data_IF_405515204142
#
_entry.id   IF_405515204142
#
_cell.length_a   1.000
_cell.length_b   1.000
_cell.length_c   1.000
_cell.angle_alpha   90.00
_cell.angle_beta   90.00
_cell.angle_gamma   90.00
#
_symmetry.space_group_name_H-M   'P 1'
#
loop_
_entity.id
_entity.type
_entity.pdbx_description
1 polymer ?
#
# COMPACT_ATOMS: atom_id res chain seq x y z
N UNK A 1 -37.54 42.53 -1.56
CA UNK A 1 -36.42 42.15 -1.28
C UNK A 1 -36.78 40.94 -1.21
N UNK A 2 -36.29 39.74 -1.73
CA UNK A 2 -37.18 38.80 -1.08
C UNK A 2 -36.41 37.81 0.73
N UNK A 3 -37.52 37.92 1.01
CA UNK A 3 -37.23 37.88 2.62
C UNK A 3 -37.50 35.75 2.99
N UNK A 4 -36.41 35.71 3.64
CA UNK A 4 -36.04 34.39 3.61
C UNK A 4 -36.86 33.84 5.27
N UNK A 5 -37.82 32.69 5.66
CA UNK A 5 -38.26 32.27 5.76
C UNK A 5 -37.59 30.45 6.25
N UNK A 6 -37.01 30.56 7.88
CA UNK A 6 -36.32 28.96 8.15
C UNK A 6 -37.77 28.69 9.03
N UNK A 7 -37.83 26.54 8.79
CA UNK A 7 -39.19 26.10 9.59
C UNK A 7 -38.08 24.56 9.46
N UNK A 8 -38.41 24.09 11.03
CA UNK A 8 -38.46 22.83 11.26
C UNK A 8 -38.86 21.94 10.56
N UNK A 9 -38.71 21.19 9.81
CA UNK A 9 -39.56 20.02 8.82
C UNK A 9 -40.13 19.04 10.49
N UNK A 10 -41.09 18.31 10.03
CA UNK A 10 -41.74 17.21 11.37
C UNK A 10 -41.31 16.12 10.70
N UNK A 11 -41.61 15.74 11.23
CA UNK A 11 -41.19 13.62 10.89
C UNK A 11 -42.11 13.06 9.63
N UNK A 12 -41.82 12.80 8.83
CA UNK A 12 -42.58 11.95 7.63
C UNK A 12 -43.69 11.05 8.48
N UNK A 13 -45.19 11.41 8.22
CA UNK A 13 -46.64 10.59 8.79
C UNK A 13 -45.66 9.48 7.92
N UNK A 14 -45.89 8.85 9.15
CA UNK A 14 -45.28 7.25 8.86
C UNK A 14 -44.45 6.69 8.32
N UNK A 15 -43.33 7.64 8.58
CA UNK A 15 -41.70 7.40 8.58
C UNK A 15 -41.31 6.69 6.73
N UNK A 16 -42.61 7.10 6.24
CA UNK A 16 -42.56 6.91 4.65
C UNK A 16 -41.96 8.22 3.91
N UNK A 17 -40.76 7.93 3.30
CA UNK A 17 -39.93 8.15 2.27
C UNK A 17 -40.22 8.57 1.12
N UNK A 18 -40.47 9.87 0.27
CA UNK A 18 -41.14 10.36 -0.71
C UNK A 18 -41.12 12.23 -0.84
N UNK A 19 -41.65 12.51 -1.67
CA UNK A 19 -41.95 14.10 -1.73
C UNK A 19 -42.92 14.79 -0.97
N UNK A 20 -42.70 15.66 -0.98
CA UNK A 20 -44.36 16.70 -0.08
C UNK A 20 -44.46 18.04 -0.03
N UNK A 21 -45.25 18.61 -0.61
CA UNK A 21 -45.89 20.01 -0.69
C UNK A 21 -45.28 20.66 0.14
N UNK A 22 -44.52 21.63 -0.01
CA UNK A 22 -44.77 22.72 1.21
C UNK A 22 -45.22 24.06 1.08
N UNK A 23 -46.11 24.28 1.73
CA UNK A 23 -47.22 24.93 1.85
C UNK A 23 -47.00 26.30 3.18
N UNK A 24 -47.09 27.74 2.85
CA UNK A 24 -47.15 28.98 3.51
C UNK A 24 -48.57 29.56 4.46
N UNK A 25 -48.54 29.11 5.47
CA UNK A 25 -50.23 29.41 5.85
C UNK A 25 -50.25 30.99 6.77
N UNK A 26 -50.78 32.25 6.38
CA UNK A 26 -50.88 32.73 7.59
C UNK A 26 -51.96 32.59 8.69
N UNK A 27 -51.70 33.85 9.75
CA UNK A 27 -52.94 33.53 11.03
C UNK A 27 -53.91 33.68 10.49
N UNK A 28 -54.27 34.12 8.70
CA UNK A 28 -55.72 34.55 8.37
C UNK A 28 -56.16 33.99 7.36
N UNK A 29 -55.30 32.12 7.20
CA UNK A 29 -55.48 30.94 6.69
C UNK A 29 -55.23 30.72 5.28
N UNK A 30 -54.67 31.81 4.56
CA UNK A 30 -54.48 32.43 3.29
C UNK A 30 -53.14 30.97 2.77
N UNK A 31 -53.15 30.27 2.15
CA UNK A 31 -52.28 29.09 1.61
C UNK A 31 -51.38 29.73 0.59
N UNK A 32 -50.23 29.61 0.39
CA UNK A 32 -49.53 30.03 -0.26
C UNK A 32 -48.76 28.20 -0.61
N UNK A 33 -48.96 27.90 -2.03
CA UNK A 33 -47.93 26.18 -2.51
C UNK A 33 -47.07 27.13 -3.23
N UNK A 34 -46.01 26.37 -3.27
CA UNK A 34 -44.40 26.50 -4.12
C UNK A 34 -43.40 25.73 -3.86
N UNK A 35 -43.23 24.95 -2.84
CA UNK A 35 -41.79 24.28 -3.00
C UNK A 35 -42.33 22.66 -2.62
N UNK A 36 -41.05 21.79 -2.80
CA UNK A 36 -41.34 20.63 -2.85
C UNK A 36 -40.43 20.13 -1.64
N UNK A 37 -40.34 19.35 -0.63
CA UNK A 37 -39.19 18.61 0.20
C UNK A 37 -39.03 17.15 0.26
N UNK A 38 -38.18 16.67 -0.08
CA UNK A 38 -37.93 15.06 -0.17
C UNK A 38 -37.56 14.53 0.77
N UNK A 39 -38.25 13.94 1.93
CA UNK A 39 -38.06 12.43 2.56
C UNK A 39 -36.90 11.61 2.52
N UNK A 40 -36.60 11.31 2.80
CA UNK A 40 -35.38 10.27 2.92
C UNK A 40 -35.26 9.43 3.72
N UNK A 41 -34.88 7.99 3.08
CA UNK A 41 -34.80 7.01 3.98
C UNK A 41 -33.12 7.05 4.64
N UNK A 42 -32.98 6.60 5.80
CA UNK A 42 -31.40 6.72 6.58
C UNK A 42 -30.34 6.06 5.36
N UNK A 43 -29.43 6.87 5.01
CA UNK A 43 -28.27 5.92 4.77
C UNK A 43 -27.62 4.57 5.67
N UNK A 44 -27.11 3.79 5.03
CA UNK A 44 -26.25 2.92 5.86
C UNK A 44 -25.00 2.54 5.14
N UNK A 45 -23.74 2.67 5.71
CA UNK A 45 -22.92 1.97 5.00
C UNK A 45 -22.40 0.44 5.74
N UNK A 46 -21.93 -0.22 4.87
CA UNK A 46 -21.76 -1.85 5.50
C UNK A 46 -19.91 -1.75 5.49
N UNK A 47 -18.97 -0.90 4.79
CA UNK A 47 -17.89 -0.97 4.86
C UNK A 47 -17.62 0.43 3.88
N UNK A 48 -15.50 0.61 4.28
CA UNK A 48 -15.07 1.94 3.83
C UNK A 48 -13.89 0.83 2.89
N UNK A 49 -13.08 1.89 2.01
CA UNK A 49 -12.26 0.83 1.70
C UNK A 49 -11.29 2.20 0.82
N UNK A 50 -10.00 2.24 0.81
CA UNK A 50 -9.55 1.65 1.91
C UNK A 50 -9.85 1.99 3.59
N UNK A 51 -9.80 0.91 4.19
CA UNK A 51 -10.71 1.39 5.82
C UNK A 51 -9.76 2.03 6.67
N UNK A 52 -8.17 2.83 6.16
CA UNK A 52 -7.01 3.14 7.24
C UNK A 52 -6.48 4.38 5.82
N UNK A 53 -5.94 5.00 6.58
CA UNK A 53 -4.90 6.19 5.70
C UNK A 53 -4.62 7.18 7.06
N UNK A 54 -3.47 7.67 6.02
CA UNK A 54 -2.26 9.01 7.07
C UNK A 54 -3.08 9.92 7.77
N UNK A 55 -2.74 10.15 9.01
CA UNK A 55 -3.41 11.18 9.85
C UNK A 55 -3.57 12.87 8.83
N UNK A 56 -2.60 13.19 8.06
CA UNK A 56 -2.52 14.45 6.91
C UNK A 56 -3.59 14.13 6.32
N UNK A 57 -4.56 12.85 5.76
CA UNK A 57 -5.81 13.00 5.30
C UNK A 57 -5.45 12.82 3.82
N UNK A 58 -6.41 13.17 3.12
CA UNK A 58 -5.92 13.16 1.30
C UNK A 58 -6.52 11.94 0.94
N UNK A 59 -6.57 10.47 1.37
CA UNK A 59 -7.38 9.43 1.14
C UNK A 59 -8.46 9.15 0.28
N UNK A 60 -8.49 9.20 -0.84
CA UNK A 60 -9.80 8.72 -1.40
C UNK A 60 -10.89 7.34 -1.06
N UNK A 61 -11.66 7.60 -0.20
CA UNK A 61 -12.15 6.69 0.64
C UNK A 61 -13.50 6.03 -0.32
N UNK A 62 -13.63 5.08 -0.85
CA UNK A 62 -14.98 4.63 -1.36
C UNK A 62 -16.10 4.28 -0.23
N UNK A 63 -17.15 4.91 0.33
CA UNK A 63 -17.90 4.25 1.32
C UNK A 63 -18.88 3.44 0.44
N UNK A 64 -18.91 1.96 0.74
CA UNK A 64 -20.11 0.80 0.28
C UNK A 64 -21.36 0.55 1.18
N UNK A 65 -22.48 0.59 0.65
CA UNK A 65 -23.52 0.76 1.37
C UNK A 65 -24.87 0.82 0.62
N UNK A 66 -26.12 1.33 0.87
CA UNK A 66 -27.19 1.67 0.54
C UNK A 66 -27.99 2.91 0.95
N UNK A 67 -29.27 2.82 0.12
CA UNK A 67 -29.99 4.54 0.37
C UNK A 67 -28.78 5.43 -0.23
N UNK A 68 -28.04 5.08 -0.89
CA UNK A 68 -27.08 7.26 -1.47
C UNK A 68 -28.17 7.34 -2.83
N UNK A 69 -27.91 8.64 -2.84
CA UNK A 69 -29.05 9.44 -3.82
C UNK A 69 -27.68 10.55 -4.52
N UNK A 70 -27.94 10.74 -5.19
CA UNK A 70 -27.16 12.29 -6.15
C UNK A 70 -28.12 13.36 -5.30
N UNK A 71 -27.25 14.10 -4.41
CA UNK A 71 -27.32 15.85 -4.24
C UNK A 71 -26.43 16.11 -4.10
N UNK A 72 -26.60 17.52 -4.25
CA UNK A 72 -24.91 18.41 -4.72
C UNK A 72 -24.80 18.63 -2.77
N UNK A 73 -25.81 18.43 -1.56
CA UNK A 73 -25.51 18.51 -0.33
C UNK A 73 -24.61 17.47 0.19
N UNK A 74 -24.44 16.38 -0.49
CA UNK A 74 -24.13 15.19 -0.19
C UNK A 74 -22.87 15.14 0.72
N UNK A 75 -22.79 14.79 1.98
CA UNK A 75 -21.73 14.77 2.67
C UNK A 75 -21.19 13.48 3.53
N UNK A 76 -19.50 13.75 3.98
CA UNK A 76 -19.15 12.55 4.97
C UNK A 76 -18.45 13.07 6.03
N UNK A 77 -19.22 12.90 6.91
CA UNK A 77 -18.03 12.99 8.08
C UNK A 77 -17.00 12.23 8.89
N UNK A 78 -15.74 12.48 9.32
CA UNK A 78 -15.14 10.80 9.64
C UNK A 78 -14.73 11.58 11.13
N UNK A 79 -15.40 10.80 12.11
CA UNK A 79 -15.33 11.02 13.47
C UNK A 79 -16.21 12.60 13.76
N UNK A 80 -15.87 13.08 15.01
CA UNK A 80 -16.56 14.40 15.31
C UNK A 80 -15.83 15.45 15.29
N UNK A 81 -15.05 15.86 15.08
CA UNK A 81 -13.94 16.23 15.46
C UNK A 81 -13.27 17.17 14.14
N UNK A 82 -13.65 16.57 12.85
CA UNK A 82 -13.29 17.19 11.55
C UNK A 82 -14.30 17.72 10.76
N UNK A 83 -14.38 18.92 10.23
CA UNK A 83 -15.13 19.16 9.01
C UNK A 83 -15.68 18.29 8.49
N UNK A 84 -17.14 18.36 7.98
CA UNK A 84 -17.65 17.16 6.85
C UNK A 84 -17.14 17.52 5.65
N UNK A 85 -17.13 16.37 4.33
CA UNK A 85 -16.37 16.96 3.39
C UNK A 85 -17.39 16.82 2.41
N UNK A 86 -17.28 16.73 0.91
CA UNK A 86 -18.04 16.81 0.33
C UNK A 86 -18.09 15.18 -0.40
N UNK A 87 -19.13 14.66 -0.34
CA UNK A 87 -19.28 13.29 -0.75
C UNK A 87 -19.77 12.85 -2.50
N UNK A 88 -19.12 12.59 -3.55
CA UNK A 88 -19.21 12.41 -4.58
C UNK A 88 -20.00 10.99 -5.04
N UNK A 89 -20.83 10.81 -5.02
CA UNK A 89 -22.17 10.41 -5.58
C UNK A 89 -21.67 8.84 -6.80
N UNK A 90 -21.50 7.89 -6.72
CA UNK A 90 -21.07 6.82 -7.70
C UNK A 90 -21.86 6.49 -8.36
N UNK A 91 -22.79 5.80 -7.23
CA UNK A 91 -24.30 5.02 -7.15
C UNK A 91 -25.30 4.60 -6.10
N UNK A 92 -26.10 4.07 -6.29
CA UNK A 92 -26.95 4.09 -5.15
C UNK A 92 -25.85 3.16 -3.65
N UNK A 93 -25.09 1.84 -3.98
CA UNK A 93 -24.28 1.39 -2.92
C UNK A 93 -23.44 2.03 -3.13
N UNK A 94 -22.59 3.14 -3.66
CA UNK A 94 -21.25 3.39 -3.62
C UNK A 94 -20.88 5.27 -3.41
N UNK A 95 -20.33 5.71 -2.67
CA UNK A 95 -20.11 7.09 -2.58
C UNK A 95 -18.58 7.15 -2.25
N UNK A 96 -17.88 8.27 -2.73
CA UNK A 96 -16.34 8.63 -2.90
C UNK A 96 -16.69 9.91 -2.00
N UNK A 97 -15.35 9.86 -1.13
CA UNK A 97 -15.05 11.15 0.11
C UNK A 97 -13.97 10.87 0.17
N UNK A 98 -13.31 12.12 0.58
CA UNK A 98 -11.68 12.48 0.61
C UNK A 98 -11.46 12.90 2.17
N UNK A 99 -10.90 11.82 3.06
CA UNK A 99 -10.39 11.86 4.34
C UNK A 99 -10.08 13.46 4.55
N UNK A 100 -10.47 13.79 5.55
CA UNK A 100 -10.06 15.43 6.33
C UNK A 100 -8.28 15.13 7.18
N UNK A 101 -8.02 16.17 7.19
CA UNK A 101 -6.71 16.30 8.48
C UNK A 101 -7.61 15.67 9.50
N UNK A 102 -6.85 14.54 10.45
CA UNK A 102 -7.07 14.13 11.69
C UNK A 102 -5.95 13.27 12.48
N UNK A 103 -6.32 13.27 13.96
CA UNK A 103 -5.49 12.69 14.93
C UNK A 103 -5.26 11.81 14.63
N UNK A 104 -4.50 10.39 14.59
CA UNK A 104 -4.24 9.24 14.86
C UNK A 104 -5.36 8.41 15.53
N UNK A 105 -5.68 7.57 15.19
CA UNK A 105 -6.80 6.80 15.74
C UNK A 105 -8.25 6.17 14.65
N UNK A 106 -9.30 5.40 15.65
CA UNK A 106 -10.59 5.22 14.79
C UNK A 106 -11.69 6.28 14.94
N UNK A 107 -11.77 6.58 13.41
CA UNK A 107 -12.98 7.48 13.70
C UNK A 107 -14.62 7.18 12.99
N UNK A 108 -15.10 7.14 13.69
CA UNK A 108 -16.74 6.62 13.13
C UNK A 108 -17.06 7.43 11.84
N UNK A 109 -17.32 6.64 10.48
CA UNK A 109 -17.58 7.33 9.04
C UNK A 109 -19.56 7.80 9.19
N UNK A 110 -19.65 9.02 9.35
CA UNK A 110 -20.97 9.92 9.23
C UNK A 110 -21.58 9.88 7.76
N UNK A 111 -22.87 9.67 7.51
CA UNK A 111 -23.26 10.32 6.61
C UNK A 111 -24.27 11.34 6.45
N UNK A 112 -24.50 11.93 5.54
CA UNK A 112 -25.45 13.10 5.29
C UNK A 112 -25.98 13.61 3.50
N UNK A 113 -27.25 13.77 3.26
CA UNK A 113 -27.69 13.53 2.87
C UNK A 113 -27.89 14.95 2.21
N UNK A 114 -28.01 16.05 3.45
CA UNK A 114 -28.12 17.54 3.23
C UNK A 114 -27.42 17.79 3.81
N UNK A 115 -26.46 17.22 4.31
CA UNK A 115 -25.47 18.62 5.22
C UNK A 115 -25.37 19.28 6.59
N UNK A 116 -27.10 18.56 6.91
CA UNK A 116 -27.11 18.94 8.43
C UNK A 116 -27.26 17.89 9.32
N UNK A 117 -27.81 17.30 8.97
CA UNK A 117 -28.18 15.67 9.80
C UNK A 117 -27.01 14.84 9.64
N UNK A 118 -26.27 13.85 10.34
CA UNK A 118 -25.55 13.17 10.56
C UNK A 118 -25.56 12.30 11.33
N UNK A 119 -26.10 10.61 10.13
CA UNK A 119 -26.09 9.67 11.65
C UNK A 119 -25.16 8.75 11.15
N UNK A 120 -24.54 7.95 12.54
CA UNK A 120 -23.35 6.68 11.80
C UNK A 120 -24.03 5.71 10.58
N UNK A 121 -22.78 5.52 10.11
CA UNK A 121 -23.07 4.70 8.89
C UNK A 121 -22.73 3.11 9.24
N UNK A 122 -22.32 2.81 10.55
CA UNK A 122 -22.12 1.30 10.75
C UNK A 122 -20.80 1.09 10.61
N UNK A 123 -19.86 2.21 9.67
CA UNK A 123 -18.15 1.59 9.19
C UNK A 123 -17.62 3.31 10.35
N UNK A 124 -16.34 2.35 10.33
CA UNK A 124 -15.20 3.11 10.63
C UNK A 124 -14.07 3.44 9.94
N UNK A 125 -13.31 4.40 10.10
CA UNK A 125 -11.75 4.90 8.87
C UNK A 125 -11.23 5.02 10.27
N UNK A 126 -9.74 4.41 9.91
CA UNK A 126 -8.44 4.41 10.60
C UNK A 126 -7.25 5.10 10.43
N UNK A 127 -7.10 6.78 11.49
CA UNK A 127 -6.28 7.37 10.63
C UNK A 127 -5.01 6.71 11.05
N UNK A 128 -3.74 7.10 10.64
CA UNK A 128 -2.68 6.39 11.32
C UNK A 128 -1.31 7.75 11.19
N UNK A 129 -0.53 7.41 11.45
CA UNK A 129 0.90 8.15 11.55
C UNK A 129 1.46 8.13 10.20
N UNK A 130 1.71 9.38 9.88
CA UNK A 130 2.39 9.24 8.38
C UNK A 130 3.65 8.18 8.40
N UNK A 131 3.63 7.83 6.99
CA UNK A 131 5.37 7.12 6.95
C UNK A 131 5.94 7.89 6.39
N UNK A 132 7.55 7.99 6.65
CA UNK A 132 8.50 8.45 6.22
C UNK A 132 9.81 7.16 6.14
N UNK A 133 10.55 7.41 5.33
CA UNK A 133 11.88 6.48 4.75
C UNK A 133 12.69 7.59 5.14
N UNK A 134 13.81 6.92 6.29
CA UNK A 134 15.24 7.73 6.43
C UNK A 134 15.97 7.26 5.23
N UNK A 135 16.27 5.51 5.42
CA UNK A 135 17.63 4.98 4.80
C UNK A 135 16.76 3.91 4.24
N UNK A 136 17.93 3.06 3.84
CA UNK A 136 17.71 1.49 3.44
C UNK A 136 18.86 0.44 3.84
N UNK A 137 19.46 -0.59 3.99
CA UNK A 137 19.80 -1.55 4.02
C UNK A 137 19.48 -3.12 3.64
N UNK A 138 20.21 -3.49 2.37
CA UNK A 138 21.37 -2.71 2.14
C UNK A 138 20.61 -1.63 0.82
N UNK A 139 22.10 -0.98 0.14
CA UNK A 139 21.41 0.21 -0.54
C UNK A 139 21.57 -0.14 -2.29
N UNK A 140 21.62 -1.51 -2.17
CA UNK A 140 22.33 -2.27 -3.45
C UNK A 140 21.59 -3.67 -3.39
N UNK A 141 20.72 -3.63 -4.36
CA UNK A 141 20.02 -5.04 -4.33
C UNK A 141 20.79 -5.38 -5.73
N UNK A 142 20.06 -6.85 -6.20
CA UNK A 142 20.40 -7.23 -7.65
C UNK A 142 18.72 -7.62 -8.24
N UNK A 143 19.20 -6.50 -9.91
CA UNK A 143 18.47 -6.37 -11.35
C UNK A 143 17.29 -7.81 -11.10
N UNK A 144 17.68 -9.22 -10.99
CA UNK A 144 16.55 -10.05 -11.26
C UNK A 144 15.69 -10.01 -9.97
N UNK A 145 15.76 -9.19 -9.05
CA UNK A 145 15.19 -9.45 -7.85
C UNK A 145 15.51 -9.99 -6.31
N UNK A 146 14.56 -10.69 -5.45
CA UNK A 146 14.66 -11.27 -4.34
C UNK A 146 15.67 -10.89 -3.37
N UNK A 147 16.28 -9.71 -3.81
CA UNK A 147 17.16 -8.81 -2.71
C UNK A 147 16.31 -8.38 -1.64
N UNK A 148 15.84 -8.95 -0.46
CA UNK A 148 15.47 -8.06 0.96
C UNK A 148 15.94 -6.96 1.45
N UNK A 149 15.39 -5.79 1.34
CA UNK A 149 15.62 -4.81 1.65
C UNK A 149 15.24 -3.81 3.20
N UNK A 150 15.84 -4.28 4.30
CA UNK A 150 15.33 -3.34 5.68
C UNK A 150 15.06 -1.57 5.04
N UNK A 151 13.86 -1.22 5.20
CA UNK A 151 13.90 -0.08 5.27
C UNK A 151 13.27 0.51 6.53
N UNK A 152 14.17 1.55 6.56
CA UNK A 152 14.56 2.64 8.01
C UNK A 152 13.45 3.69 7.64
N UNK A 153 12.60 4.25 9.13
CA UNK A 153 12.20 5.14 9.22
C UNK A 153 11.31 5.30 9.91
N UNK A 154 9.83 6.00 9.91
CA UNK A 154 9.38 5.81 10.95
C UNK A 154 7.56 5.90 10.63
N UNK A 155 6.32 5.75 11.23
CA UNK A 155 5.21 5.51 11.18
C UNK A 155 4.71 4.34 10.28
N UNK A 156 5.55 3.21 10.35
CA UNK A 156 5.28 1.92 10.06
C UNK A 156 4.07 1.25 10.81
N UNK A 157 2.81 0.73 10.00
CA UNK A 157 2.12 0.57 10.91
C UNK A 157 2.15 -1.25 10.99
N UNK A 158 1.84 -2.21 11.90
CA UNK A 158 1.60 -3.54 11.94
C UNK A 158 0.04 -3.79 11.66
N UNK A 159 -0.47 -2.82 11.70
CA UNK A 159 -2.49 -2.59 11.66
C UNK A 159 -2.09 -3.11 9.95
N UNK A 160 -1.50 -2.10 9.57
CA UNK A 160 -1.36 -1.89 7.28
C UNK A 160 -0.73 -3.10 7.32
N UNK A 161 -0.21 -4.12 7.67
CA UNK A 161 0.28 -5.62 7.36
C UNK A 161 -0.77 -6.38 7.91
N UNK A 162 -1.39 -6.53 8.78
CA UNK A 162 -2.31 -7.45 8.78
C UNK A 162 -3.63 -7.56 8.22
N UNK A 163 -3.73 -6.68 7.65
CA UNK A 163 -4.65 -6.67 5.86
C UNK A 163 -4.13 -6.47 5.40
N UNK A 164 -3.37 -6.35 4.78
CA UNK A 164 -2.24 -6.44 3.41
C UNK A 164 -2.42 -5.28 2.86
N UNK A 165 -2.16 -4.23 3.36
CA UNK A 165 -2.02 -2.63 2.93
C UNK A 165 -0.49 -2.33 2.91
N UNK A 166 0.03 -2.71 3.99
CA UNK A 166 1.36 -2.01 4.09
C UNK A 166 2.44 -2.80 2.63
N UNK A 167 2.90 -1.65 2.01
CA UNK A 167 3.19 -1.93 0.43
C UNK A 167 4.59 -1.26 0.19
N UNK A 168 5.48 -1.76 -0.05
CA UNK A 168 7.05 -0.83 -0.78
C UNK A 168 6.24 -0.77 -2.19
N UNK A 169 6.88 0.75 -3.05
CA UNK A 169 7.09 0.46 -4.45
C UNK A 169 8.76 0.37 -4.66
N UNK A 170 9.17 0.09 -5.19
CA UNK A 170 10.62 0.02 -6.08
C UNK A 170 10.49 -0.01 -7.24
N UNK A 171 10.61 1.24 -8.20
CA UNK A 171 10.70 1.43 -9.40
C UNK A 171 9.22 1.42 -10.24
N UNK A 172 8.95 1.72 -9.45
CA UNK A 172 7.27 1.64 -10.02
C UNK A 172 6.61 0.11 -10.04
N UNK A 173 7.33 -0.94 -9.23
CA UNK A 173 7.06 -2.18 -8.86
C UNK A 173 6.46 -2.07 -7.40
N UNK A 174 5.31 -2.56 -7.40
CA UNK A 174 4.65 -2.49 -6.07
C UNK A 174 4.47 -3.47 -5.81
N UNK A 175 4.96 -4.15 -3.67
CA UNK A 175 5.03 -5.69 -3.11
C UNK A 175 4.65 -5.59 -1.80
N UNK A 176 3.87 -6.43 -1.33
CA UNK A 176 3.75 -6.38 -0.16
C UNK A 176 5.14 -6.33 1.33
N UNK A 177 4.90 -5.47 1.86
CA UNK A 177 6.51 -5.30 2.73
C UNK A 177 6.12 -6.21 4.02
N UNK A 178 6.89 -6.51 4.88
CA UNK A 178 6.72 -7.54 6.03
C UNK A 178 6.99 -6.21 7.06
N UNK A 179 6.19 -6.32 8.72
CA UNK A 179 6.44 -5.00 9.37
C UNK A 179 7.68 -5.80 10.24
N UNK A 180 8.57 -5.07 10.74
CA UNK A 180 9.42 -5.28 11.89
C UNK A 180 9.15 -4.45 12.93
N UNK A 181 9.19 -3.21 12.98
CA UNK A 181 8.42 -2.79 13.85
C UNK A 181 8.13 -1.08 13.67
N UNK A 182 7.89 0.15 14.21
CA UNK A 182 7.40 1.25 13.90
C UNK A 182 8.42 1.86 12.94
N UNK A 183 9.65 1.92 12.96
CA UNK A 183 10.63 2.16 12.59
C UNK A 183 11.21 1.21 11.45
N UNK A 184 10.91 0.08 11.14
CA UNK A 184 11.88 -0.69 10.04
C UNK A 184 10.60 -1.70 9.43
N UNK A 185 10.83 -1.96 8.21
CA UNK A 185 10.02 -2.87 7.45
C UNK A 185 11.22 -3.77 6.24
N UNK A 186 10.41 -4.68 6.02
CA UNK A 186 11.17 -5.40 5.30
C UNK A 186 10.37 -5.38 3.73
N UNK A 187 11.04 -4.95 2.96
CA UNK A 187 10.59 -5.12 0.90
C UNK A 187 11.71 -5.92 0.61
N UNK A 188 10.85 -7.00 -0.77
CA UNK A 188 12.02 -7.58 -1.38
C UNK A 188 12.19 -6.91 -3.12
N UNK A 189 12.57 -6.99 -3.40
CA UNK A 189 13.10 -5.72 -4.70
C UNK A 189 12.95 -6.56 -5.26
N UNK A 190 12.25 -6.23 -6.53
CA UNK A 190 11.58 -6.91 -7.63
C UNK A 190 12.51 -6.83 -9.17
N UNK A 191 12.03 -7.89 -10.23
CA UNK A 191 12.94 -7.79 -10.84
C UNK A 191 13.02 -6.23 -12.04
N UNK A 192 13.89 -5.42 -12.14
CA UNK A 192 14.09 -4.20 -12.87
C UNK A 192 15.49 -4.26 -13.40
N UNK A 193 15.64 -3.28 -14.27
CA UNK A 193 16.73 -2.88 -15.03
C UNK A 193 17.78 -2.30 -14.12
N UNK A 194 18.79 -2.71 -14.44
CA UNK A 194 19.55 -2.07 -13.50
C UNK A 194 19.95 -0.61 -13.36
N UNK A 195 20.44 0.06 -12.63
CA UNK A 195 20.12 1.13 -12.18
C UNK A 195 19.57 2.19 -10.82
N UNK A 196 19.01 3.22 -10.66
CA UNK A 196 18.36 3.97 -9.29
C UNK A 196 17.03 3.91 -9.48
N UNK A 197 16.72 3.29 -8.31
CA UNK A 197 15.14 3.00 -8.34
C UNK A 197 14.66 3.26 -7.02
N UNK A 198 13.75 4.51 -7.18
CA UNK A 198 13.05 4.59 -6.14
C UNK A 198 12.58 3.93 -5.35
N UNK A 199 12.71 4.06 -4.27
CA UNK A 199 12.03 3.49 -2.95
C UNK A 199 10.96 4.11 -2.05
N UNK A 200 9.61 3.62 -1.74
CA UNK A 200 8.42 4.63 -1.57
C UNK A 200 7.64 3.25 -0.30
N UNK A 201 7.05 3.81 0.15
CA UNK A 201 6.36 3.03 1.39
C UNK A 201 4.78 3.79 1.62
N UNK A 202 4.06 2.58 1.77
CA UNK A 202 2.69 3.16 2.07
C UNK A 202 1.79 1.95 3.09
N UNK A 203 1.47 2.73 3.87
CA UNK A 203 0.50 2.05 4.98
C UNK A 203 -0.55 1.39 4.67
N UNK A 204 -1.16 2.32 3.21
CA UNK A 204 -2.52 1.85 2.59
C UNK A 204 -2.70 1.70 1.45
N UNK A 205 -1.71 1.48 0.71
CA UNK A 205 -1.17 0.95 -0.45
C UNK A 205 -1.94 1.75 -1.83
N UNK A 206 -2.38 3.13 -1.20
CA UNK A 206 -2.62 4.41 -1.96
C UNK A 206 -1.47 5.52 -1.59
N UNK A 207 -1.10 5.60 -0.94
CA UNK A 207 -0.47 6.90 -0.30
C UNK A 207 1.11 6.84 0.06
N UNK A 208 1.82 6.97 -1.11
CA UNK A 208 3.54 6.67 -1.05
C UNK A 208 4.00 7.53 -0.38
N UNK A 209 5.29 7.37 0.39
CA UNK A 209 6.05 8.11 0.86
C UNK A 209 6.91 9.04 -0.59
N UNK A 210 7.32 10.24 -0.35
CA UNK A 210 8.03 10.54 -1.56
C UNK A 210 9.81 11.34 -1.02
N UNK A 211 9.86 10.52 -0.03
CA UNK A 211 11.76 11.27 0.49
C UNK A 211 12.90 10.66 -0.10
N UNK A 212 12.79 10.59 -1.29
CA UNK A 212 13.32 10.55 -2.12
C UNK A 212 14.82 9.50 -2.23
N UNK A 213 14.68 8.51 -1.39
CA UNK A 213 15.47 7.56 -1.00
C UNK A 213 15.37 6.05 -2.13
N UNK A 214 16.99 6.11 -2.48
CA UNK A 214 17.05 5.48 -3.63
C UNK A 214 18.17 3.77 -3.01
N UNK A 215 17.55 3.12 -4.38
CA UNK A 215 18.15 1.72 -4.39
C UNK A 215 18.77 1.53 -5.83
N UNK A 216 19.94 0.95 -5.52
CA UNK A 216 21.09 0.38 -6.86
C UNK A 216 20.65 -0.64 -7.17
N UNK A 217 20.13 -0.87 -8.19
CA UNK A 217 20.10 -1.96 -8.74
C UNK A 217 21.16 -2.82 -9.46
N UNK A 218 21.80 -3.55 -9.44
CA UNK A 218 22.78 -4.06 -10.08
C UNK A 218 22.64 -5.11 -10.63
N UNK A 219 22.71 -5.51 -11.64
CA UNK A 219 23.02 -6.60 -12.81
C UNK A 219 24.52 -7.62 -12.41
N UNK A 220 23.70 -8.71 -12.16
CA UNK A 220 25.64 -9.95 -12.30
C UNK A 220 25.56 -10.55 -12.80
N UNK A 221 26.40 -10.90 -13.70
CA UNK A 221 26.71 -11.78 -14.81
C UNK A 221 27.94 -12.86 -14.02
N UNK A 222 27.60 -14.19 -14.27
CA UNK A 222 28.80 -15.16 -14.21
C UNK A 222 29.64 -15.14 -15.22
N UNK A 223 31.10 -14.99 -15.57
CA UNK A 223 32.11 -15.19 -17.00
C UNK A 223 32.65 -15.86 -17.27
N UNK A 224 33.05 -16.26 -15.89
CA UNK A 224 34.28 -17.48 -16.06
C UNK A 224 34.19 -18.47 -14.62
N UNK A 225 34.28 -19.43 -14.60
CA UNK A 225 34.52 -19.88 -13.39
C UNK A 225 35.85 -21.11 -13.68
N UNK A 226 36.93 -21.10 -12.90
CA UNK A 226 38.01 -21.90 -12.35
C UNK A 226 38.38 -22.18 -11.13
N UNK A 227 38.48 -23.50 -11.26
CA UNK A 227 39.11 -24.53 -12.44
C UNK A 227 37.41 -24.75 -12.44
N UNK A 228 37.07 -25.46 -13.43
CA UNK A 228 36.10 -25.56 -14.07
C UNK A 228 35.26 -26.99 -14.17
N UNK A 229 36.40 -28.03 -13.06
CA UNK A 229 35.99 -28.69 -13.38
C UNK A 229 36.86 -29.54 -12.05
N UNK A 230 35.77 -30.65 -10.97
CA UNK A 230 36.18 -31.35 -9.43
C UNK A 230 35.68 -32.32 -9.34
N UNK A 231 36.40 -33.00 -8.11
CA UNK A 231 36.11 -34.70 -7.80
C UNK A 231 34.07 -34.26 -7.39
N UNK A 232 33.40 -35.78 -7.55
CA UNK A 232 32.30 -35.46 -7.75
C UNK A 232 31.63 -34.93 -6.02
N UNK A 233 32.64 -35.54 -5.24
CA UNK A 233 32.66 -35.43 -3.50
C UNK A 233 32.42 -33.77 -3.18
N UNK A 234 32.96 -32.76 -4.26
CA UNK A 234 33.01 -31.28 -3.95
C UNK A 234 34.18 -30.66 -3.22
N UNK A 235 34.11 -30.00 -2.38
CA UNK A 235 35.30 -29.27 -1.66
C UNK A 235 36.49 -29.11 -2.28
N UNK A 236 36.03 -28.29 -4.02
CA UNK A 236 37.14 -27.75 -4.79
C UNK A 236 36.70 -26.39 -4.67
N UNK A 237 37.64 -25.11 -4.19
CA UNK A 237 37.60 -23.86 -4.39
C UNK A 237 37.77 -23.26 -5.69
N UNK A 238 36.32 -23.14 -6.19
CA UNK A 238 36.23 -22.62 -7.19
C UNK A 238 36.41 -21.02 -7.31
N UNK A 239 37.31 -20.32 -8.35
CA UNK A 239 37.23 -18.61 -8.68
C UNK A 239 36.14 -18.54 -9.61
N UNK A 240 34.92 -17.70 -9.14
CA UNK A 240 34.15 -17.42 -10.35
C UNK A 240 34.49 -15.77 -11.15
N UNK A 241 34.75 -15.30 -11.97
CA UNK A 241 34.85 -14.00 -12.34
C UNK A 241 33.10 -13.72 -12.51
N UNK A 242 32.85 -12.53 -12.06
CA UNK A 242 31.49 -12.09 -12.68
C UNK A 242 31.70 -10.52 -12.67
N UNK A 243 31.05 -10.61 -13.60
CA UNK A 243 30.77 -8.64 -14.31
C UNK A 243 30.13 -8.22 -13.23
N UNK A 244 29.75 -6.77 -13.16
CA UNK A 244 28.65 -6.27 -12.08
C UNK A 244 29.57 -5.66 -10.61
N UNK A 245 29.02 -4.55 -9.68
CA UNK A 245 28.71 -4.45 -8.75
C UNK A 245 27.81 -5.02 -7.55
N UNK A 246 28.86 -5.60 -6.70
CA UNK A 246 27.80 -6.56 -5.96
C UNK A 246 27.47 -6.26 -4.22
N UNK A 247 26.66 -6.30 -3.71
CA UNK A 247 26.72 -5.64 -2.15
C UNK A 247 27.05 -7.38 -1.55
N UNK A 248 28.11 -7.17 -0.66
CA UNK A 248 28.62 -8.17 0.00
C UNK A 248 27.57 -9.34 0.48
N UNK A 249 28.11 -10.53 0.89
CA UNK A 249 27.23 -11.61 1.13
C UNK A 249 26.78 -12.54 -0.24
N UNK A 250 27.48 -12.84 -1.16
CA UNK A 250 27.36 -13.40 -2.02
C UNK A 250 27.23 -14.94 -2.17
N UNK A 251 26.46 -15.90 -2.59
CA UNK A 251 26.44 -17.25 -2.30
C UNK A 251 26.88 -18.22 -3.62
N UNK A 252 27.36 -19.12 -4.26
CA UNK A 252 27.65 -19.68 -5.52
C UNK A 252 26.37 -21.00 -4.84
N UNK A 253 25.79 -20.80 -6.40
CA UNK A 253 24.69 -22.55 -6.20
C UNK A 253 25.15 -23.25 -7.46
N UNK A 254 25.31 -24.31 -7.54
CA UNK A 254 25.97 -25.33 -8.48
C UNK A 254 24.58 -26.45 -9.32
N UNK A 255 24.10 -25.80 -10.26
CA UNK A 255 23.19 -26.90 -10.28
C UNK A 255 21.70 -26.51 -9.17
N UNK A 256 21.08 -27.20 -9.40
CA UNK A 256 19.45 -27.87 -8.30
C UNK A 256 20.42 -27.74 -6.88
N UNK A 257 22.01 -28.62 -6.67
CA UNK A 257 22.46 -28.48 -5.33
C UNK A 257 22.29 -27.09 -4.40
N UNK A 258 23.11 -27.64 -3.33
CA UNK A 258 23.37 -26.35 -2.18
C UNK A 258 24.11 -25.47 -2.34
N UNK A 259 23.33 -23.97 -2.10
CA UNK A 259 24.24 -23.00 -2.30
C UNK A 259 25.57 -23.11 -1.02
N UNK A 260 26.21 -22.80 -1.72
CA UNK A 260 27.65 -22.48 -0.77
C UNK A 260 27.97 -21.08 -0.55
N UNK A 261 28.67 -20.94 0.88
CA UNK A 261 29.09 -19.10 0.74
C UNK A 261 29.50 -19.08 0.03
N UNK A 262 30.23 -17.88 -0.97
CA UNK A 262 31.30 -17.48 -0.98
C UNK A 262 32.00 -15.81 -0.36
N UNK A 263 33.33 -15.73 -0.55
CA UNK A 263 34.24 -15.17 0.04
C UNK A 263 34.58 -14.25 -1.36
N UNK A 264 34.92 -12.95 -1.00
CA UNK A 264 35.42 -12.00 -2.07
C UNK A 264 37.28 -12.77 -2.39
N UNK A 265 37.44 -12.61 -3.20
CA UNK A 265 38.64 -12.73 -4.11
C UNK A 265 39.48 -11.44 -5.03
N UNK A 266 38.27 -10.34 -4.37
CA UNK A 266 39.06 -9.04 -5.27
C UNK A 266 37.83 -8.53 -5.96
N UNK A 267 37.83 -7.29 -6.41
CA UNK A 267 36.88 -6.97 -7.64
C UNK A 267 35.92 -7.16 -7.98
N UNK A 268 36.16 -8.33 -8.54
CA UNK A 268 35.34 -9.12 -9.93
C UNK A 268 35.63 -10.24 -9.63
N UNK A 269 36.27 -11.37 -8.59
CA UNK A 269 36.55 -11.99 -8.20
C UNK A 269 35.26 -13.17 -7.05
N UNK A 270 34.73 -13.93 -7.12
CA UNK A 270 34.21 -14.69 -5.89
C UNK A 270 34.51 -15.69 -5.75
N UNK A 271 35.14 -16.59 -4.32
CA UNK A 271 35.57 -17.69 -4.45
C UNK A 271 34.73 -19.16 -3.33
N UNK A 272 34.28 -19.57 -4.00
CA UNK A 272 33.24 -20.71 -3.72
C UNK A 272 33.76 -21.78 -3.35
N UNK A 273 33.04 -22.42 -2.52
CA UNK A 273 33.63 -24.11 -2.12
C UNK A 273 32.42 -24.40 -3.08
N UNK A 274 33.00 -25.85 -3.54
CA UNK A 274 32.32 -26.86 -4.57
C UNK A 274 31.12 -27.60 -3.37
N UNK A 275 29.99 -28.08 -3.49
CA UNK A 275 29.55 -28.95 -2.97
C UNK A 275 29.36 -30.31 -3.69
N UNK A 276 29.37 -31.15 -2.70
CA UNK A 276 29.43 -32.83 -3.04
C UNK A 276 28.36 -33.06 -4.23
N UNK A 277 28.29 -33.64 -5.38
CA UNK A 277 27.48 -33.73 -6.71
C UNK A 277 26.15 -34.14 -6.01
N UNK A 278 25.12 -33.78 -6.25
CA UNK A 278 23.03 -34.81 -5.87
C UNK A 278 23.44 -35.61 -6.30
N UNK A 279 23.34 -37.08 -5.57
CA UNK A 279 23.24 -37.87 -6.44
C UNK A 279 24.95 -38.90 -6.81
N UNK A 280 26.15 -38.47 -6.30
CA UNK A 280 27.22 -38.62 -6.98
C UNK A 280 27.60 -38.93 -8.56
N UNK A 281 26.66 -38.30 -9.00
CA UNK A 281 27.09 -38.38 -10.92
C UNK A 281 27.79 -37.16 -11.25
N UNK A 282 28.18 -37.72 -12.02
CA UNK A 282 29.58 -36.97 -13.05
C UNK A 282 28.28 -36.15 -14.00
N UNK A 283 29.26 -34.89 -14.50
CA UNK A 283 28.38 -33.68 -15.10
C UNK A 283 28.44 -32.39 -15.06
N UNK A 284 27.66 -31.94 -16.34
CA UNK A 284 27.80 -30.14 -16.68
C UNK A 284 26.80 -29.71 -15.95
N UNK A 285 27.32 -29.00 -14.57
CA UNK A 285 26.43 -28.22 -13.93
C UNK A 285 26.92 -26.57 -14.43
N UNK A 286 25.52 -25.76 -13.81
CA UNK A 286 25.48 -24.64 -14.28
C UNK A 286 25.90 -23.58 -12.88
N UNK A 287 26.80 -22.81 -12.97
CA UNK A 287 26.65 -21.84 -11.96
C UNK A 287 26.01 -20.72 -11.51
N UNK A 288 25.73 -20.74 -10.50
CA UNK A 288 24.76 -19.29 -10.32
C UNK A 288 25.23 -18.66 -9.28
N UNK A 289 24.87 -17.48 -9.39
CA UNK A 289 25.26 -16.19 -7.61
C UNK A 289 23.98 -15.95 -7.37
N UNK A 290 24.06 -15.93 -6.13
CA UNK A 290 22.96 -15.37 -5.19
C UNK A 290 23.08 -14.40 -4.25
N UNK A 291 22.70 -13.29 -4.15
CA UNK A 291 22.27 -12.81 -2.47
C UNK A 291 22.07 -13.86 -1.31
N UNK A 292 22.70 -13.45 -0.11
CA UNK A 292 22.28 -14.38 1.17
C UNK A 292 20.71 -14.40 1.40
N UNK A 293 19.97 -13.79 0.66
CA UNK A 293 18.50 -13.72 0.62
C UNK A 293 17.74 -14.27 -0.90
N UNK A 294 18.19 -15.19 -1.41
CA UNK A 294 17.94 -15.49 -2.34
C UNK A 294 16.84 -15.23 -4.09
N UNK A 295 17.49 -14.29 -4.29
CA UNK A 295 17.83 -13.83 -5.96
C UNK A 295 19.15 -14.30 -6.36
N UNK A 296 18.25 -15.59 -7.66
CA UNK A 296 19.67 -15.82 -8.33
C UNK A 296 20.00 -15.10 -10.09
N UNK A 297 21.02 -15.06 -9.89
CA UNK A 297 22.20 -14.21 -11.16
C UNK A 297 21.79 -15.28 -12.00
N UNK A 298 21.21 -15.21 -13.07
CA UNK A 298 21.34 -15.86 -14.83
C UNK A 298 23.16 -16.46 -14.73
N UNK A 299 23.70 -17.41 -15.01
CA UNK A 299 24.60 -17.74 -15.82
C UNK A 299 24.31 -18.19 -16.73
N UNK A 300 24.44 -18.27 -18.08
CA UNK A 300 24.72 -19.04 -19.51
C UNK A 300 25.45 -20.07 -19.74
#
# INVERSE_FOLDING_TARGET
GASRLRCLTPASSGGVSGWVGVQLSSFHGALSSGGSFYYHSAMTASGVSPSLGPERGGTRVAVLGGGFRDAYTLRCGFGSSAAPVLARYVDESQLECVSPVHAAGSAAVLLSMNGQQYAPSGASYTYQPSASVSYISPSTALSEGGTPVTVHGSGFSSASEAVGMLTCRIGGAVRRAVWASSSAIVCNATRAAAGEARIEVSNNAREYTSNGVRLRLVSLRVLDVQPWSGPVGGATVVSVLAHGSWPGGLRCRFGEGSASSGWSGGASRLRCLTPASSGGVSGWVGVQLSSFHGALSSGG
#
